data_IF_657700440349
#
_entry.id   IF_657700440349
#
_cell.length_a   1.000
_cell.length_b   1.000
_cell.length_c   1.000
_cell.angle_alpha   90.00
_cell.angle_beta   90.00
_cell.angle_gamma   90.00
#
_symmetry.space_group_name_H-M   'P 1'
#
loop_
_entity.id
_entity.type
_entity.pdbx_description
1 polymer ?
#
# COMPACT_ATOMS: atom_id res chain seq x y z
N UNK A 1 -14.31 1.53 4.61
CA UNK A 1 -14.58 2.53 3.55
C UNK A 1 -14.92 2.41 2.45
N UNK A 2 -14.66 3.04 0.96
CA UNK A 2 -15.38 2.21 -0.23
C UNK A 2 -14.52 3.36 -1.32
N UNK A 3 -13.11 2.66 -1.40
CA UNK A 3 -12.52 3.27 -2.51
C UNK A 3 -12.29 2.97 -3.68
N UNK A 4 -11.99 3.95 -4.70
CA UNK A 4 -11.83 3.78 -6.39
C UNK A 4 -10.32 4.24 -6.71
N UNK A 5 -9.14 3.92 -6.77
CA UNK A 5 -8.10 4.34 -6.76
C UNK A 5 -7.94 4.28 -8.41
N UNK A 6 -7.69 2.90 -8.79
CA UNK A 6 -7.15 1.94 -9.40
C UNK A 6 -8.54 0.99 -10.54
N UNK A 7 -9.77 1.92 -10.77
CA UNK A 7 -11.21 1.29 -11.15
C UNK A 7 -11.68 -0.03 -10.29
N UNK A 8 -10.43 -0.48 -9.27
CA UNK A 8 -11.14 -1.61 -8.89
C UNK A 8 -11.96 -1.00 -7.28
N UNK A 9 -13.34 -1.65 -6.45
CA UNK A 9 -13.41 -1.63 -5.62
C UNK A 9 -13.30 -1.99 -4.32
N UNK A 10 -12.27 -1.42 -3.45
CA UNK A 10 -12.52 -2.45 -2.43
C UNK A 10 -12.67 -2.28 -1.17
N UNK A 11 -13.17 -3.08 -0.26
CA UNK A 11 -13.32 -2.83 0.92
C UNK A 11 -12.24 -3.43 2.05
N UNK A 12 -12.46 -2.41 3.53
CA UNK A 12 -10.77 -2.18 4.50
C UNK A 12 -11.09 -3.56 4.88
N UNK A 13 -10.01 -4.45 5.04
CA UNK A 13 -9.56 -5.39 5.60
C UNK A 13 -8.84 -5.14 7.12
N UNK A 14 -7.93 -5.80 7.56
CA UNK A 14 -7.06 -5.57 9.03
C UNK A 14 -5.79 -3.74 8.35
N UNK A 15 -5.79 -3.72 9.55
CA UNK A 15 -4.39 -2.36 9.50
C UNK A 15 -3.31 -3.48 9.79
N UNK A 16 -2.50 -3.33 8.58
CA UNK A 16 -1.30 -4.13 8.99
C UNK A 16 -0.36 -3.08 9.98
N UNK A 17 0.65 -2.12 9.09
CA UNK A 17 1.26 -1.11 9.42
C UNK A 17 0.98 0.08 10.24
N UNK A 18 1.52 0.46 11.08
CA UNK A 18 1.52 2.12 11.24
C UNK A 18 2.92 2.78 11.41
N UNK A 19 3.30 3.30 10.81
CA UNK A 19 4.70 4.00 10.55
C UNK A 19 4.72 5.88 11.02
N UNK A 20 6.18 6.10 11.38
CA UNK A 20 6.44 7.91 11.55
C UNK A 20 7.00 7.69 9.92
N UNK A 21 6.92 9.29 9.76
CA UNK A 21 7.40 9.64 8.57
C UNK A 21 7.77 11.20 8.83
N UNK A 22 9.58 11.88 9.14
CA UNK A 22 9.04 13.20 9.99
C UNK A 22 10.62 13.77 8.73
N UNK A 23 10.00 13.99 7.64
CA UNK A 23 11.08 14.69 6.84
C UNK A 23 11.62 15.95 6.76
N UNK A 24 11.11 16.43 7.50
CA UNK A 24 11.94 17.52 8.19
C UNK A 24 10.82 19.01 8.01
N UNK A 25 11.11 19.71 8.45
CA UNK A 25 10.22 21.11 7.80
C UNK A 25 9.02 20.95 8.73
N UNK A 26 8.99 20.52 10.18
CA UNK A 26 8.13 20.19 11.23
C UNK A 26 6.65 20.09 10.27
N UNK A 27 6.97 18.78 9.49
CA UNK A 27 6.03 18.03 8.65
C UNK A 27 6.02 16.56 9.31
N UNK A 28 4.44 16.31 9.83
CA UNK A 28 4.73 14.84 10.28
C UNK A 28 4.03 14.39 9.39
N UNK A 29 4.28 13.04 8.85
CA UNK A 29 3.42 12.31 7.97
C UNK A 29 3.28 10.68 9.10
N UNK A 30 1.95 10.36 8.89
CA UNK A 30 1.85 9.00 10.02
C UNK A 30 1.43 8.04 8.23
N UNK A 31 2.48 6.79 8.14
CA UNK A 31 1.55 6.24 6.83
C UNK A 31 1.02 4.87 7.58
N UNK A 32 -0.55 4.60 7.48
CA UNK A 32 -0.62 3.68 7.37
C UNK A 32 -1.10 2.52 5.87
N UNK A 33 -1.17 1.29 6.44
CA UNK A 33 -0.46 0.43 5.16
C UNK A 33 -1.92 -0.40 5.85
N UNK A 34 -2.95 -0.46 5.09
CA UNK A 34 -4.58 -1.67 5.05
C UNK A 34 -4.03 -3.12 3.92
N UNK A 35 -4.46 -3.61 4.41
CA UNK A 35 -4.91 -5.29 3.82
C UNK A 35 -6.25 -4.77 3.32
N UNK A 36 -6.83 -4.97 2.07
CA UNK A 36 -7.81 -4.25 1.07
C UNK A 36 -8.40 -5.26 0.44
N UNK A 37 -9.49 -6.10 0.34
CA UNK A 37 -10.26 -7.13 0.08
C UNK A 37 -11.23 -6.47 -1.32
N UNK A 38 -11.13 -7.00 -2.75
CA UNK A 38 -11.40 -6.54 -3.74
C UNK A 38 -13.34 -7.18 -3.56
N UNK A 39 -14.18 -6.07 -3.50
CA UNK A 39 -15.72 -6.01 -3.33
C UNK A 39 -15.88 -5.96 -4.58
N UNK A 40 -15.10 -5.58 -6.02
CA UNK A 40 -15.81 -5.85 -7.68
C UNK A 40 -14.76 -4.56 -8.19
N UNK A 41 -15.65 -4.17 -9.17
CA UNK A 41 -15.40 -2.86 -10.22
C UNK A 41 -14.23 -3.75 -11.39
N UNK A 42 -13.48 -3.16 -12.20
CA UNK A 42 -12.36 -3.67 -13.04
C UNK A 42 -11.19 -2.92 -13.28
N UNK A 43 -9.92 -4.06 -13.12
CA UNK A 43 -8.82 -3.62 -13.30
C UNK A 43 -8.34 -2.57 -13.91
N UNK A 44 -8.00 -1.47 -13.86
CA UNK A 44 -7.75 -0.09 -15.23
C UNK A 44 -8.89 0.69 -15.52
N UNK A 45 -9.79 0.32 -15.26
CA UNK A 45 -11.17 1.05 -15.27
C UNK A 45 -10.97 2.15 -14.40
N UNK A 46 -9.92 3.15 -14.55
CA UNK A 46 -9.49 4.85 -13.41
C UNK A 46 -10.54 5.23 -14.36
N UNK A 47 -11.48 6.07 -13.59
CA UNK A 47 -12.32 7.64 -13.79
C UNK A 47 -11.32 8.67 -13.95
N UNK A 48 -11.63 9.23 -15.00
CA UNK A 48 -10.92 10.64 -15.43
C UNK A 48 -10.52 11.53 -14.48
N UNK A 49 -9.72 11.81 -13.86
CA UNK A 49 -9.74 13.13 -12.46
C UNK A 49 -9.87 12.48 -11.74
N UNK A 50 -9.92 11.09 -11.68
CA UNK A 50 -9.80 10.94 -9.99
C UNK A 50 -8.73 10.95 -9.46
N UNK A 51 -7.29 11.13 -10.21
CA UNK A 51 -5.74 11.63 -9.28
C UNK A 51 -5.31 12.33 -9.93
N UNK A 52 -5.04 13.40 -9.35
CA UNK A 52 -4.10 14.51 -9.85
C UNK A 52 -2.44 13.92 -10.67
N UNK A 53 -2.46 12.69 -10.27
CA UNK A 53 -1.19 11.99 -10.83
C UNK A 53 -1.79 10.66 -11.45
N UNK A 54 -1.92 10.99 -13.29
CA UNK A 54 -2.59 9.97 -13.70
C UNK A 54 -1.78 8.41 -13.28
N UNK A 55 -3.06 7.38 -13.54
CA UNK A 55 -2.53 5.85 -13.44
C UNK A 55 -2.24 5.29 -14.75
N UNK A 56 -1.40 5.40 -15.42
CA UNK A 56 -0.82 4.61 -16.48
C UNK A 56 -1.11 3.09 -16.75
N UNK A 57 -0.95 2.63 -15.68
CA UNK A 57 -1.16 1.48 -16.04
C UNK A 57 -1.50 0.52 -14.69
N UNK A 58 -2.45 -0.42 -14.28
CA UNK A 58 -2.35 -1.28 -13.10
C UNK A 58 -2.39 -2.97 -13.59
N UNK A 59 -1.28 -3.57 -12.62
CA UNK A 59 -1.43 -5.13 -12.74
C UNK A 59 -1.52 -5.69 -11.57
N UNK A 60 -1.89 -6.88 -11.14
CA UNK A 60 -1.53 -7.51 -10.29
C UNK A 60 -0.24 -7.99 -10.17
N UNK A 61 0.89 -7.89 -9.54
CA UNK A 61 2.29 -9.16 -9.43
C UNK A 61 2.25 -9.85 -8.58
N UNK A 62 3.12 -10.97 -8.27
CA UNK A 62 3.40 -11.67 -7.10
C UNK A 62 4.15 -11.37 -6.50
N UNK A 63 3.63 -11.78 -5.15
CA UNK A 63 4.62 -10.77 -3.94
C UNK A 63 6.16 -11.39 -4.11
N UNK A 64 6.63 -12.86 -5.02
CA UNK A 64 7.76 -13.15 -4.86
C UNK A 64 8.51 -11.78 -6.08
N UNK A 65 8.00 -11.30 -6.93
CA UNK A 65 8.33 -10.39 -7.90
C UNK A 65 8.50 -8.69 -7.22
N UNK A 66 7.70 -8.43 -6.17
CA UNK A 66 8.48 -7.17 -5.59
C UNK A 66 9.88 -6.64 -5.71
N UNK A 67 10.58 -7.48 -5.41
CA UNK A 67 12.31 -6.92 -5.22
C UNK A 67 12.48 -6.53 -6.64
N UNK A 68 11.98 -6.70 -7.87
CA UNK A 68 12.32 -6.70 -8.94
C UNK A 68 11.57 -5.17 -9.72
N UNK A 69 10.65 -4.73 -8.82
CA UNK A 69 9.93 -3.93 -8.82
C UNK A 69 10.50 -2.44 -7.98
N UNK A 70 11.73 -2.86 -7.37
CA UNK A 70 12.42 -1.89 -6.25
C UNK A 70 12.13 -1.45 -5.22
N UNK A 71 10.85 -2.59 -4.48
CA UNK A 71 10.78 -2.72 -3.13
C UNK A 71 11.73 -3.50 -2.26
N UNK A 72 11.85 -3.18 -1.06
CA UNK A 72 12.76 -4.15 -0.48
C UNK A 72 12.79 -5.37 0.23
N UNK A 73 13.75 -6.13 0.67
CA UNK A 73 13.37 -7.29 1.07
C UNK A 73 12.52 -7.36 2.17
N UNK A 74 12.71 -6.05 2.85
CA UNK A 74 12.32 -6.02 4.38
C UNK A 74 10.99 -5.67 4.36
N UNK A 75 10.37 -5.22 3.08
CA UNK A 75 8.68 -5.30 3.14
C UNK A 75 8.51 -6.41 1.81
N UNK A 76 9.14 -6.97 1.25
CA UNK A 76 8.43 -7.95 0.48
C UNK A 76 8.14 -9.37 1.50
N UNK A 77 9.12 -9.53 2.51
CA UNK A 77 9.68 -10.78 3.44
C UNK A 77 7.87 -10.69 4.33
N UNK A 78 8.05 -9.83 5.13
CA UNK A 78 6.68 -9.77 5.51
C UNK A 78 5.02 -9.54 4.77
N UNK A 79 4.95 -9.20 3.51
CA UNK A 79 4.16 -9.37 2.96
C UNK A 79 3.80 -11.08 2.29
N UNK A 80 4.86 -11.68 1.96
CA UNK A 80 5.06 -12.55 1.64
C UNK A 80 4.44 -14.06 2.73
N UNK A 81 4.97 -13.86 4.01
CA UNK A 81 4.29 -14.14 5.20
C UNK A 81 2.98 -14.33 5.91
N UNK A 82 1.71 -13.08 5.07
CA UNK A 82 0.83 -12.76 5.22
C UNK A 82 0.58 -12.10 6.52
N UNK A 83 2.04 -10.77 6.36
CA UNK A 83 2.14 -9.84 7.27
C UNK A 83 2.39 -10.18 9.01
N UNK A 84 3.13 -10.82 9.56
CA UNK A 84 2.87 -11.81 11.15
C UNK A 84 3.09 -10.18 12.47
N UNK A 85 3.23 -9.19 11.57
CA UNK A 85 3.09 -8.03 12.57
C UNK A 85 1.62 -7.26 12.50
N UNK A 86 0.62 -7.84 11.43
CA UNK A 86 -0.21 -6.74 11.42
C UNK A 86 -0.92 -6.15 12.62
N UNK A 87 -1.40 -4.83 12.63
CA UNK A 87 -1.79 -4.18 13.88
C UNK A 87 -0.52 -3.04 14.65
N UNK A 88 0.72 -3.48 13.93
CA UNK A 88 1.68 -3.30 14.92
C UNK A 88 1.96 -1.56 14.62
N UNK A 89 2.74 -0.87 15.32
CA UNK A 89 3.51 0.50 15.39
C UNK A 89 4.74 0.23 14.93
N UNK A 90 5.43 0.48 13.69
CA UNK A 90 6.75 -0.22 13.39
C UNK A 90 7.90 1.32 13.47
N UNK A 91 7.66 2.27 13.86
CA UNK A 91 8.45 3.22 14.02
C UNK A 91 8.61 4.08 12.42
N UNK A 92 9.96 4.24 12.68
CA UNK A 92 10.28 5.28 11.33
C UNK A 92 9.69 4.55 10.14
N UNK A 93 9.28 4.87 8.82
CA UNK A 93 8.78 4.24 8.13
C UNK A 93 9.87 3.16 6.78
N UNK A 94 11.18 3.63 7.11
CA UNK A 94 12.27 2.83 6.86
C UNK A 94 12.43 1.94 7.38
N UNK A 95 11.56 1.50 8.81
CA UNK A 95 11.92 0.07 9.25
C UNK A 95 11.24 -1.23 8.54
N UNK A 96 10.05 -1.09 7.74
CA UNK A 96 9.64 -1.44 7.16
C UNK A 96 10.13 -1.99 5.66
N UNK A 97 11.00 -0.86 5.37
CA UNK A 97 11.68 -0.98 4.01
C UNK A 97 11.29 0.25 3.19
N UNK A 98 10.37 1.27 3.37
CA UNK A 98 9.71 2.44 2.51
C UNK A 98 10.01 3.59 2.74
#
# INVERSE_FOLDING_TARGET
MKVRVTGVLIEDGRLLYVCDHLPGGDTHVVPLTFEVTRAGGTVGAVAEGADSTPIRDVRFVDLADLPSLGFSPRFAEPAREGWPGAGSYMGAKANIGL
#
